data_IF_518088859375
#
_entry.id   IF_518088859375
#
_cell.length_a   1.000
_cell.length_b   1.000
_cell.length_c   1.000
_cell.angle_alpha   90.00
_cell.angle_beta   90.00
_cell.angle_gamma   90.00
#
_symmetry.space_group_name_H-M   'P 1'
#
loop_
_entity.id
_entity.type
_entity.pdbx_description
1 polymer ?
#
# COMPACT_ATOMS: atom_id res chain seq x y z
N UNK A 1 -3.28 12.79 -8.80
CA UNK A 1 -4.76 12.26 -8.04
C UNK A 1 -4.41 11.45 -6.73
N UNK A 2 -4.98 12.24 -6.02
CA UNK A 2 -5.03 12.07 -4.21
C UNK A 2 -5.22 10.88 -3.75
N UNK A 3 -4.66 9.96 -2.90
CA UNK A 3 -5.56 8.71 -1.96
C UNK A 3 -6.35 9.50 -1.36
N UNK A 4 -7.58 9.39 -1.34
CA UNK A 4 -8.37 9.77 -0.11
C UNK A 4 -8.69 9.40 1.26
N UNK A 5 -8.50 9.31 2.17
CA UNK A 5 -8.42 8.84 3.84
C UNK A 5 -9.30 9.66 4.74
N UNK A 6 -9.99 8.40 5.72
CA UNK A 6 -10.84 9.02 6.58
C UNK A 6 -10.15 8.70 8.03
N UNK A 7 -10.63 9.10 9.06
CA UNK A 7 -10.32 9.12 10.63
C UNK A 7 -11.42 7.83 11.12
N UNK A 8 -10.63 6.91 11.36
CA UNK A 8 -11.22 5.61 12.32
C UNK A 8 -11.02 5.35 13.52
N UNK A 9 -11.54 5.12 14.72
CA UNK A 9 -11.15 4.59 16.05
C UNK A 9 -11.32 2.90 15.88
N UNK A 10 -9.86 2.96 16.13
CA UNK A 10 -9.47 1.38 16.63
C UNK A 10 -8.68 0.90 17.93
N UNK A 11 -8.74 -0.14 18.69
CA UNK A 11 -8.05 -0.54 19.87
C UNK A 11 -6.50 -0.33 19.31
N UNK A 12 -5.51 -0.12 20.25
CA UNK A 12 -4.42 0.04 20.03
C UNK A 12 -3.95 -1.67 19.66
N UNK A 13 -3.89 -2.16 20.67
CA UNK A 13 -4.08 -3.89 20.55
C UNK A 13 -5.79 -4.31 20.35
N UNK A 14 -5.53 -5.23 18.85
CA UNK A 14 -6.94 -5.39 18.40
C UNK A 14 -7.52 -6.52 19.00
N UNK A 15 -6.54 -7.40 19.59
CA UNK A 15 -7.35 -8.83 20.15
C UNK A 15 -7.65 -8.75 21.71
N UNK A 16 -6.67 -7.47 22.33
CA UNK A 16 -6.96 -7.00 24.06
C UNK A 16 -8.27 -6.08 23.99
N UNK A 17 -9.37 -6.06 24.85
CA UNK A 17 -10.46 -5.55 24.85
C UNK A 17 -10.65 -4.15 25.89
N UNK A 18 -9.65 -4.31 26.54
CA UNK A 18 -9.37 -3.10 27.46
C UNK A 18 -8.10 -2.20 27.16
N UNK A 19 -7.81 -2.55 25.99
CA UNK A 19 -6.86 -1.58 24.96
C UNK A 19 -7.60 -0.27 24.95
N UNK A 20 -6.48 0.73 25.07
CA UNK A 20 -7.08 2.12 24.54
C UNK A 20 -7.44 2.82 23.37
N UNK A 21 -8.63 3.08 22.46
CA UNK A 21 -9.08 3.34 21.51
C UNK A 21 -7.85 4.69 20.85
N UNK A 22 -7.53 4.32 19.91
CA UNK A 22 -7.21 5.30 19.26
C UNK A 22 -7.52 5.69 17.69
N UNK A 23 -7.09 6.83 17.12
CA UNK A 23 -7.80 7.12 15.75
C UNK A 23 -6.36 6.79 15.11
N UNK A 24 -6.91 6.48 13.82
CA UNK A 24 -5.86 6.00 12.87
C UNK A 24 -6.22 6.46 11.02
N UNK A 25 -5.50 6.29 10.39
CA UNK A 25 -5.83 7.16 8.97
C UNK A 25 -5.97 5.51 8.15
N UNK A 26 -7.60 5.55 7.74
CA UNK A 26 -7.32 4.60 6.13
C UNK A 26 -7.65 5.02 4.70
N UNK A 27 -7.37 4.23 4.23
CA UNK A 27 -8.47 4.38 2.66
C UNK A 27 -9.74 4.85 2.60
N UNK A 28 -10.37 5.77 2.33
CA UNK A 28 -11.96 5.64 2.22
C UNK A 28 -11.99 4.80 1.64
N UNK A 29 -13.26 3.70 2.18
CA UNK A 29 -13.69 2.61 1.54
C UNK A 29 -14.63 2.97 0.09
N UNK A 30 -14.81 2.23 -0.85
CA UNK A 30 -15.10 2.71 -2.41
C UNK A 30 -14.63 3.45 -3.04
N UNK A 31 -13.70 4.36 -2.53
CA UNK A 31 -12.39 5.07 -3.29
C UNK A 31 -11.07 4.15 -3.88
N UNK A 32 -10.67 3.24 -3.59
CA UNK A 32 -10.15 2.11 -4.25
C UNK A 32 -10.65 1.57 -5.32
N UNK A 33 -10.57 1.67 -6.49
CA UNK A 33 -11.01 0.90 -7.65
C UNK A 33 -9.35 -0.60 -7.95
N UNK A 34 -10.25 -1.82 -8.16
CA UNK A 34 -9.47 -2.76 -8.67
C UNK A 34 -9.25 -2.46 -10.09
N UNK A 35 -8.31 -2.34 -10.60
CA UNK A 35 -7.51 -2.80 -12.28
C UNK A 35 -7.03 -3.92 -12.93
N UNK A 36 -8.26 -4.43 -13.49
CA UNK A 36 -8.14 -5.70 -14.15
C UNK A 36 -7.20 -5.75 -15.01
N UNK A 37 -6.78 -6.66 -16.23
CA UNK A 37 -6.05 -6.90 -17.60
C UNK A 37 -6.42 -6.23 -18.17
N UNK A 38 -7.97 -5.96 -18.73
CA UNK A 38 -8.77 -5.74 -20.07
C UNK A 38 -8.65 -4.21 -19.80
N UNK A 39 -8.77 -3.61 -17.95
CA UNK A 39 -8.52 -2.04 -18.32
C UNK A 39 -7.16 -1.79 -18.14
N UNK A 40 -5.67 -2.51 -18.12
CA UNK A 40 -4.43 -1.91 -18.17
C UNK A 40 -3.90 -2.61 -19.53
N UNK A 41 -5.05 -3.40 -20.31
CA UNK A 41 -3.89 -3.58 -21.63
C UNK A 41 -4.99 -2.19 -22.52
N UNK A 42 -6.06 -1.91 -22.04
CA UNK A 42 -6.68 -1.08 -22.88
C UNK A 42 -5.34 0.47 -22.70
N UNK A 43 -5.24 0.48 -21.20
CA UNK A 43 -4.05 1.72 -21.39
C UNK A 43 -3.00 1.78 -21.72
N UNK A 44 -2.38 0.50 -21.50
CA UNK A 44 -1.13 0.18 -22.72
C UNK A 44 -1.31 0.85 -23.95
N UNK A 45 -2.59 0.28 -24.66
CA UNK A 45 -2.80 0.35 -25.84
C UNK A 45 -2.76 1.65 -26.14
N UNK A 46 -2.96 2.44 -25.65
CA UNK A 46 -2.63 4.04 -26.11
C UNK A 46 -1.63 4.74 -25.64
N UNK A 47 -0.65 3.80 -25.67
CA UNK A 47 0.75 4.25 -25.67
C UNK A 47 1.62 3.60 -26.02
N UNK A 48 1.54 2.29 -26.97
CA UNK A 48 1.91 1.25 -27.75
C UNK A 48 1.45 0.82 -28.94
N UNK A 49 1.88 0.53 -29.95
CA UNK A 49 1.29 0.38 -31.05
C UNK A 49 0.65 -0.91 -31.37
N UNK A 50 1.00 -1.79 -30.18
CA UNK A 50 -0.12 -3.13 -29.80
C UNK A 50 -1.74 -3.14 -30.11
N UNK A 51 -2.39 -4.10 -30.45
CA UNK A 51 -3.52 -3.99 -29.68
C UNK A 51 -4.07 -4.25 -28.42
N UNK A 52 -5.30 -4.33 -28.08
CA UNK A 52 -5.32 -4.62 -26.67
C UNK A 52 -5.40 -6.17 -26.23
N UNK A 53 -5.87 -6.47 -27.44
CA UNK A 53 -5.97 -8.58 -27.88
C UNK A 53 -4.41 -8.39 -27.55
N UNK A 54 -3.88 -8.23 -28.52
CA UNK A 54 -2.50 -8.67 -28.09
C UNK A 54 -1.20 -8.43 -27.00
N UNK A 55 -1.76 -7.29 -26.42
CA UNK A 55 -1.52 -6.95 -24.96
C UNK A 55 -1.61 -7.65 -23.66
N UNK A 56 -3.58 -8.26 -23.66
CA UNK A 56 -3.92 -9.19 -22.65
C UNK A 56 -3.33 -10.66 -22.66
N UNK A 57 -2.78 -11.08 -24.41
CA UNK A 57 -2.04 -12.43 -24.28
C UNK A 57 -0.42 -12.09 -23.77
N UNK A 58 -0.07 -11.17 -23.97
CA UNK A 58 1.29 -11.19 -23.56
C UNK A 58 1.30 -10.77 -21.70
N UNK A 59 -0.34 -10.05 -21.28
CA UNK A 59 0.31 -10.77 -20.06
C UNK A 59 -0.14 -11.65 -18.77
N UNK A 60 -1.03 -12.86 -20.13
CA UNK A 60 -1.86 -13.47 -20.04
C UNK A 60 -0.54 -14.60 -19.75
N UNK A 61 0.21 -14.52 -21.02
CA UNK A 61 1.83 -15.64 -21.10
C UNK A 61 2.62 -15.43 -19.84
N UNK A 62 3.02 -13.65 -19.77
CA UNK A 62 4.13 -13.60 -18.59
C UNK A 62 2.96 -13.85 -16.90
N UNK A 63 2.07 -14.32 -16.85
CA UNK A 63 1.17 -14.90 -15.74
C UNK A 63 2.09 -16.46 -15.87
N UNK A 64 1.70 -17.15 -16.93
CA UNK A 64 2.20 -18.88 -16.92
C UNK A 64 3.31 -18.80 -16.32
N UNK A 65 4.10 -18.22 -17.43
CA UNK A 65 5.94 -18.27 -16.87
C UNK A 65 6.27 -17.95 -15.91
N UNK A 66 5.99 -17.19 -14.98
CA UNK A 66 5.86 -16.41 -13.49
C UNK A 66 5.64 -17.85 -12.81
N UNK A 67 4.31 -18.33 -12.83
CA UNK A 67 3.76 -19.81 -12.18
C UNK A 67 4.30 -20.76 -11.91
N UNK A 68 5.08 -21.41 -13.40
CA UNK A 68 6.39 -21.84 -14.36
C UNK A 68 7.04 -22.08 -13.72
N UNK A 69 7.81 -20.76 -13.58
CA UNK A 69 9.27 -20.79 -12.72
C UNK A 69 8.88 -20.54 -10.91
N UNK A 70 7.82 -20.00 -10.44
CA UNK A 70 7.89 -20.33 -9.13
C UNK A 70 7.42 -21.55 -9.16
N UNK A 71 6.64 -22.75 -9.41
CA UNK A 71 6.50 -24.34 -9.16
C UNK A 71 8.15 -24.93 -9.35
N UNK A 72 8.75 -24.27 -10.49
CA UNK A 72 9.96 -24.94 -10.50
C UNK A 72 11.11 -24.38 -9.00
N UNK A 73 10.40 -23.51 -8.36
CA UNK A 73 11.19 -23.09 -6.97
C UNK A 73 12.22 -22.02 -7.14
N UNK A 74 12.32 -21.34 -8.76
CA UNK A 74 13.02 -20.48 -8.97
C UNK A 74 12.75 -19.48 -8.59
N UNK A 75 13.21 -18.08 -8.61
CA UNK A 75 13.24 -16.49 -8.15
C UNK A 75 12.76 -15.86 -9.86
N UNK A 76 11.66 -15.10 -9.90
CA UNK A 76 11.21 -14.44 -10.83
C UNK A 76 10.93 -13.21 -10.17
N UNK A 77 12.49 -12.33 -11.12
CA UNK A 77 12.41 -11.03 -11.38
C UNK A 77 12.05 -9.98 -12.30
N UNK A 78 11.41 -9.24 -11.70
CA UNK A 78 10.55 -8.14 -12.98
C UNK A 78 11.28 -7.08 -12.90
N UNK A 79 12.43 -6.57 -13.34
CA UNK A 79 13.17 -5.51 -12.76
C UNK A 79 11.88 -4.05 -12.37
N UNK A 80 12.62 -3.24 -12.00
CA UNK A 80 11.21 -2.24 -11.63
C UNK A 80 10.23 -2.33 -11.08
N UNK A 81 9.81 -3.39 -10.74
CA UNK A 81 8.34 -3.78 -10.13
C UNK A 81 8.91 -4.81 -8.71
N UNK A 82 9.72 -6.16 -8.92
CA UNK A 82 9.82 -6.69 -7.68
C UNK A 82 10.22 -8.17 -7.89
N UNK A 83 10.44 -8.68 -7.11
CA UNK A 83 10.93 -10.50 -6.89
C UNK A 83 9.75 -11.27 -6.77
N UNK A 84 9.33 -12.18 -7.06
CA UNK A 84 8.05 -13.24 -6.69
C UNK A 84 9.54 -13.93 -6.25
N UNK A 85 9.09 -14.47 -5.23
CA UNK A 85 9.73 -16.50 -5.02
C UNK A 85 8.93 -17.25 -4.20
N UNK A 86 8.88 -18.31 -3.61
CA UNK A 86 8.39 -19.56 -2.85
C UNK A 86 8.95 -19.31 -1.37
N UNK A 87 8.38 -19.14 -0.67
CA UNK A 87 8.46 -19.76 0.83
C UNK A 87 7.67 -20.77 1.49
N UNK A 88 8.38 -21.40 2.32
CA UNK A 88 7.16 -22.57 2.65
C UNK A 88 7.13 -22.38 4.54
N UNK A 89 5.86 -23.03 5.06
CA UNK A 89 6.25 -23.24 6.45
C UNK A 89 6.55 -24.94 6.83
N UNK A 90 7.41 -25.09 7.72
CA UNK A 90 7.73 -26.58 8.13
C UNK A 90 7.05 -26.50 9.43
N UNK A 91 6.72 -27.65 10.03
CA UNK A 91 6.40 -28.19 11.45
C UNK A 91 7.67 -28.84 11.88
N UNK A 92 8.14 -27.86 13.01
CA UNK A 92 9.83 -28.41 13.44
C UNK A 92 9.33 -30.14 14.07
N UNK A 93 10.39 -30.76 14.02
CA UNK A 93 10.28 -32.13 14.58
C UNK A 93 11.99 -32.32 15.52
N UNK A 94 11.63 -33.03 17.06
CA UNK A 94 12.58 -33.45 17.33
C UNK A 94 13.58 -34.16 17.22
N UNK A 95 13.46 -35.49 16.03
CA UNK A 95 15.00 -36.06 16.01
C UNK A 95 14.67 -35.88 14.08
N UNK A 96 15.70 -35.39 12.88
CA UNK A 96 16.36 -35.17 11.48
C UNK A 96 15.26 -36.46 10.97
N UNK A 97 15.26 -37.58 11.25
CA UNK A 97 15.10 -38.62 10.35
C UNK A 97 13.51 -38.52 10.18
N UNK A 98 13.00 -37.68 11.19
CA UNK A 98 11.36 -37.43 11.08
C UNK A 98 10.62 -35.98 10.32
N UNK A 99 12.29 -35.75 9.98
CA UNK A 99 11.80 -34.73 9.09
C UNK A 99 12.01 -34.77 7.40
N UNK A 100 10.60 -34.78 7.10
CA UNK A 100 10.51 -34.79 5.69
C UNK A 100 9.59 -33.94 5.04
N UNK A 101 9.50 -34.08 3.77
CA UNK A 101 8.81 -33.26 3.30
C UNK A 101 7.35 -33.24 3.05
N UNK A 102 6.46 -34.33 4.00
CA UNK A 102 5.31 -34.09 4.77
C UNK A 102 5.18 -33.25 5.88
N UNK A 103 6.15 -32.64 6.22
CA UNK A 103 6.50 -31.62 7.44
C UNK A 103 6.35 -30.23 7.18
N UNK A 104 6.06 -29.84 5.69
CA UNK A 104 5.67 -28.90 4.79
C UNK A 104 4.09 -28.72 5.12
N UNK A 105 3.47 -27.48 5.84
CA UNK A 105 2.68 -27.20 6.30
C UNK A 105 1.58 -26.84 5.21
N UNK A 106 2.35 -25.31 4.41
CA UNK A 106 1.96 -24.54 3.97
C UNK A 106 3.17 -23.72 2.70
N UNK A 107 3.16 -23.92 1.39
CA UNK A 107 3.65 -23.15 0.34
C UNK A 107 3.11 -21.83 0.11
N UNK A 108 4.12 -20.70 0.08
CA UNK A 108 3.43 -19.56 0.01
C UNK A 108 4.13 -18.48 -0.89
N UNK A 109 3.70 -17.81 -1.86
CA UNK A 109 4.09 -17.09 -2.78
C UNK A 109 4.49 -15.40 -2.35
N UNK A 110 6.08 -15.10 -2.45
CA UNK A 110 6.06 -14.13 -1.84
C UNK A 110 6.78 -12.89 -2.81
N UNK A 111 6.14 -11.34 -2.35
CA UNK A 111 6.14 -10.74 -3.33
C UNK A 111 7.32 -9.23 -2.81
N UNK A 112 8.30 -9.07 -3.07
CA UNK A 112 9.71 -8.36 -2.46
C UNK A 112 9.54 -7.24 -3.72
N UNK A 113 8.91 -5.91 -3.40
CA UNK A 113 8.96 -4.70 -3.89
C UNK A 113 10.46 -4.23 -4.48
N UNK A 114 10.63 -4.17 -5.58
CA UNK A 114 11.81 -3.32 -6.02
C UNK A 114 12.07 -1.83 -4.93
N UNK A 115 13.31 -1.67 -5.14
CA UNK A 115 13.60 0.15 -4.51
C UNK A 115 13.01 0.73 -4.97
N UNK A 116 12.48 1.03 -6.03
CA UNK A 116 12.07 2.34 -7.06
C UNK A 116 10.18 1.74 -7.20
N UNK A 117 9.84 0.89 -6.84
CA UNK A 117 8.82 0.71 -6.28
C UNK A 117 7.92 1.15 -5.28
N UNK A 118 8.77 1.45 -3.91
CA UNK A 118 8.43 1.84 -3.01
C UNK A 118 7.82 3.21 -2.31
N UNK A 119 6.40 3.09 -2.83
CA UNK A 119 5.49 3.92 -1.98
C UNK A 119 6.10 5.02 -0.93
N UNK A 120 5.79 6.16 -1.07
CA UNK A 120 6.35 6.68 0.35
C UNK A 120 5.30 8.12 0.23
N UNK A 121 4.64 8.52 1.92
CA UNK A 121 4.40 9.47 1.75
C UNK A 121 4.71 10.91 1.36
N UNK A 122 4.14 11.52 0.19
CA UNK A 122 4.46 12.92 -0.12
C UNK A 122 4.90 13.85 0.48
N UNK A 123 4.12 14.18 1.86
CA UNK A 123 3.54 14.95 2.87
C UNK A 123 4.99 14.84 3.64
N UNK A 124 5.83 13.36 3.96
CA UNK A 124 7.03 13.69 4.62
C UNK A 124 8.41 13.62 3.81
N UNK A 125 8.86 13.17 2.72
CA UNK A 125 9.53 12.75 1.73
C UNK A 125 10.16 14.16 1.12
N UNK A 126 11.48 14.49 1.85
CA UNK A 126 11.89 15.78 1.54
C UNK A 126 12.94 15.52 0.14
N UNK A 127 12.79 15.01 -0.65
CA UNK A 127 12.96 13.80 -2.25
C UNK A 127 11.78 14.01 -3.05
N UNK A 128 11.97 14.36 -4.19
CA UNK A 128 10.62 14.20 -5.53
C UNK A 128 11.18 12.50 -5.69
N UNK A 129 11.01 11.21 -5.06
CA UNK A 129 11.08 10.41 -5.77
C UNK A 129 9.64 9.84 -6.63
N UNK A 130 9.88 9.22 -8.00
CA UNK A 130 8.75 8.88 -8.99
C UNK A 130 7.54 8.11 -8.17
N UNK A 131 7.79 7.77 -6.71
CA UNK A 131 6.66 6.64 -5.75
C UNK A 131 6.20 7.61 -4.64
N UNK A 132 6.02 8.76 -4.67
CA UNK A 132 5.67 9.67 -3.81
C UNK A 132 4.05 9.37 -4.07
N UNK A 133 3.34 9.54 -3.19
CA UNK A 133 1.36 9.05 -3.22
C UNK A 133 1.15 10.34 -2.37
N UNK A 134 0.30 11.23 -2.95
CA UNK A 134 -0.37 12.17 -2.07
C UNK A 134 -1.24 12.00 -1.27
N UNK A 135 -1.97 12.03 0.07
CA UNK A 135 -2.71 12.03 0.81
C UNK A 135 -3.44 13.08 1.10
N UNK A 136 -4.89 13.01 1.07
CA UNK A 136 -6.15 13.93 1.13
C UNK A 136 -6.86 13.90 1.99
N UNK A 137 -7.41 14.09 3.16
CA UNK A 137 -8.24 13.85 3.97
C UNK A 137 -9.96 14.10 4.16
N UNK A 138 -10.87 13.02 3.68
CA UNK A 138 -11.98 13.51 3.36
C UNK A 138 -12.67 14.74 4.61
N UNK A 139 -12.77 15.80 3.71
CA UNK A 139 -13.61 17.00 4.50
C UNK A 139 -15.42 16.26 4.98
N UNK A 140 -15.50 16.38 5.97
CA UNK A 140 -17.27 16.38 6.49
C UNK A 140 -17.72 16.90 5.68
N UNK A 141 -18.85 16.59 5.05
CA UNK A 141 -20.18 17.50 4.83
C UNK A 141 -20.28 18.39 5.45
N UNK A 142 -20.17 19.69 4.74
CA UNK A 142 -21.20 20.72 5.37
C UNK A 142 -22.39 20.37 5.08
N UNK A 143 -23.12 19.90 5.94
CA UNK A 143 -24.19 19.93 6.21
C UNK A 143 -24.74 20.79 6.45
N UNK A 144 -25.22 22.42 5.90
CA UNK A 144 -26.36 22.87 6.05
C UNK A 144 -27.29 23.44 6.86
N UNK A 145 -26.74 24.38 8.14
CA UNK A 145 -27.65 24.51 9.01
C UNK A 145 -27.44 25.28 10.38
N UNK A 146 -27.34 26.28 10.52
CA UNK A 146 -27.06 26.58 11.98
C UNK A 146 -26.65 28.22 12.81
N UNK A 147 -26.53 28.97 12.14
CA UNK A 147 -26.01 30.70 12.10
C UNK A 147 -25.37 30.46 14.01
N UNK A 148 -24.85 31.46 14.69
CA UNK A 148 -24.91 31.97 15.32
C UNK A 148 -23.54 33.21 15.42
N UNK A 149 -23.65 34.40 15.21
CA UNK A 149 -22.52 35.83 15.28
C UNK A 149 -21.54 35.90 16.91
N UNK A 150 -20.49 36.11 16.80
CA UNK A 150 -20.58 37.10 17.91
C UNK A 150 -18.53 37.10 18.01
N UNK A 151 -17.80 38.29 17.78
CA UNK A 151 -16.85 38.14 18.99
C UNK A 151 -15.50 38.75 18.12
N UNK A 152 -15.68 40.58 18.01
CA UNK A 152 -14.53 40.97 17.49
C UNK A 152 -13.54 41.72 18.71
N UNK A 153 -12.30 41.13 18.88
CA UNK A 153 -11.70 41.72 20.33
C UNK A 153 -10.00 41.82 19.98
N UNK A 154 -9.17 42.61 19.56
CA UNK A 154 -8.27 43.06 19.33
C UNK A 154 -7.30 42.75 20.67
N UNK A 155 -6.13 42.51 20.10
CA UNK A 155 -5.12 42.67 21.25
C UNK A 155 -3.35 42.28 20.68
N UNK A 156 -2.91 43.30 20.98
CA UNK A 156 -0.93 43.64 20.81
C UNK A 156 -0.70 42.75 21.64
N UNK A 157 0.38 42.50 21.23
CA UNK A 157 1.70 42.09 22.24
C UNK A 157 3.27 40.45 21.86
N UNK A 158 4.00 41.70 21.56
CA UNK A 158 4.85 40.86 21.05
C UNK A 158 5.63 40.19 21.73
N UNK A 159 6.86 39.00 21.39
CA UNK A 159 7.46 38.09 21.86
C UNK A 159 8.39 37.62 21.13
N UNK A 160 9.64 38.10 20.38
CA UNK A 160 10.73 37.37 20.01
C UNK A 160 11.41 36.51 20.73
N UNK A 161 11.94 35.70 21.10
CA UNK A 161 12.57 34.77 21.70
C UNK A 161 13.30 33.33 20.77
N UNK A 162 14.26 33.70 20.21
CA UNK A 162 15.00 32.80 19.55
C UNK A 162 15.95 32.59 20.95
N UNK A 163 15.99 31.36 21.17
CA UNK A 163 17.13 30.33 21.51
C UNK A 163 17.33 28.94 20.97
N UNK A 164 18.50 29.18 20.13
CA UNK A 164 19.12 28.47 19.64
C UNK A 164 20.25 28.16 20.96
N UNK A 165 20.49 27.15 20.51
CA UNK A 165 21.67 25.80 21.63
C UNK A 165 21.09 24.38 21.84
N UNK A 166 21.18 23.71 21.43
CA UNK A 166 22.49 22.83 20.31
C UNK A 166 22.01 21.38 20.50
#
# INVERSE_FOLDING_TARGET
MDVIVERFKRRKIVSDKDSAMLFYLRQKPGTCGTVDIDTLAANIQKNCAMTKGDVKHVIEAMVEEIQANLANGDKVKLNQLGTFHMTFRCSGVEKSENCTVRNIKRVNIRFVPDKELRLVNGTTATTRSPANVSFTLEKPDDKEGGSSEGGNTGGSGGGVDENPLG
#
